data_IF_492946151697
#
_entry.id   IF_492946151697
#
_cell.length_a   1.000
_cell.length_b   1.000
_cell.length_c   1.000
_cell.angle_alpha   90.00
_cell.angle_beta   90.00
_cell.angle_gamma   90.00
#
_symmetry.space_group_name_H-M   'P 1'
#
loop_
_entity.id
_entity.type
_entity.pdbx_description
1 polymer ?
#
# COMPACT_ATOMS: atom_id res chain seq x y z
N UNK A 1 -4.24 27.03 -71.54
CA UNK A 1 -5.17 26.43 -70.62
C UNK A 1 -4.62 25.47 -69.98
N UNK A 2 -3.88 25.25 -68.77
CA UNK A 2 -3.39 24.00 -67.78
C UNK A 2 -4.75 23.68 -67.09
N UNK A 3 -5.46 22.82 -67.22
CA UNK A 3 -5.94 22.17 -65.91
C UNK A 3 -5.48 20.88 -65.27
N UNK A 4 -4.55 21.42 -64.21
CA UNK A 4 -4.48 20.38 -63.82
C UNK A 4 -4.46 20.27 -62.37
N UNK A 5 -5.71 19.54 -62.50
CA UNK A 5 -6.53 19.60 -60.76
C UNK A 5 -5.48 18.58 -60.04
N UNK A 6 -4.36 19.72 -58.72
CA UNK A 6 -4.03 19.06 -58.25
C UNK A 6 -4.61 18.96 -56.71
N UNK A 7 -4.90 17.81 -56.08
CA UNK A 7 -5.34 17.50 -54.78
C UNK A 7 -4.10 17.63 -53.96
N UNK A 8 -4.22 18.53 -52.54
CA UNK A 8 -3.19 18.44 -51.76
C UNK A 8 -3.64 18.39 -50.49
N UNK A 9 -3.18 17.72 -49.50
CA UNK A 9 -3.60 17.54 -47.69
C UNK A 9 -2.69 17.86 -46.96
N UNK A 10 -3.36 18.21 -46.07
CA UNK A 10 -2.59 18.96 -44.62
C UNK A 10 -3.39 18.78 -44.03
N UNK A 11 -2.29 17.65 -42.55
CA UNK A 11 -2.40 17.02 -41.14
C UNK A 11 -2.99 18.49 -40.54
N UNK A 12 -3.69 19.38 -39.59
CA UNK A 12 -3.38 19.58 -38.05
C UNK A 12 -3.33 18.93 -37.13
N UNK A 13 -2.13 18.96 -36.40
CA UNK A 13 -1.87 18.60 -35.07
C UNK A 13 -1.66 19.81 -33.79
N UNK A 14 -2.33 18.98 -32.65
CA UNK A 14 -1.45 19.64 -31.38
C UNK A 14 -3.20 20.60 -31.30
N UNK A 15 -4.13 20.63 -31.78
CA UNK A 15 -5.29 21.23 -31.65
C UNK A 15 -5.90 20.90 -30.47
N UNK A 16 -6.40 22.32 -29.66
CA UNK A 16 -7.25 21.78 -28.43
C UNK A 16 -8.45 21.21 -28.51
N UNK A 17 -8.86 20.57 -27.69
CA UNK A 17 -10.37 19.63 -27.50
C UNK A 17 -11.22 20.55 -27.23
N UNK A 18 -12.42 20.02 -27.49
CA UNK A 18 -13.58 20.89 -27.23
C UNK A 18 -13.76 22.68 -27.94
N UNK A 19 -13.07 22.61 -29.13
CA UNK A 19 -12.64 23.95 -29.54
C UNK A 19 -13.04 24.16 -31.02
N UNK A 20 -13.81 25.61 -31.51
CA UNK A 20 -14.16 25.61 -32.89
C UNK A 20 -12.91 25.96 -33.68
N UNK A 21 -12.39 25.39 -34.64
CA UNK A 21 -11.60 25.97 -35.67
C UNK A 21 -11.99 26.39 -36.97
N UNK A 22 -11.11 27.54 -37.54
CA UNK A 22 -11.94 27.47 -39.58
C UNK A 22 -10.55 27.47 -39.73
N UNK A 23 -10.52 27.05 -40.92
CA UNK A 23 -10.18 27.03 -42.02
C UNK A 23 -10.12 26.67 -43.17
N UNK A 24 -8.85 27.73 -44.03
CA UNK A 24 -9.49 28.10 -45.26
C UNK A 24 -7.93 27.88 -46.45
N UNK A 25 -8.13 26.99 -47.50
CA UNK A 25 -7.03 27.18 -48.19
C UNK A 25 -6.80 28.16 -49.23
N UNK A 26 -5.67 28.50 -49.20
CA UNK A 26 -5.07 29.47 -49.78
C UNK A 26 -4.09 29.28 -51.25
N UNK A 27 -3.73 30.01 -52.14
CA UNK A 27 -2.89 29.91 -53.43
C UNK A 27 -2.06 30.91 -53.35
N UNK A 28 -1.17 31.08 -53.84
CA UNK A 28 -0.69 32.10 -53.84
C UNK A 28 0.72 32.31 -55.36
N UNK A 29 0.45 33.18 -56.12
CA UNK A 29 1.08 33.77 -57.21
C UNK A 29 2.12 34.86 -57.27
N UNK A 30 2.68 35.26 -58.13
CA UNK A 30 3.25 35.98 -58.65
C UNK A 30 2.20 37.47 -58.07
N UNK A 31 1.35 37.02 -58.90
CA UNK A 31 0.14 38.43 -58.85
C UNK A 31 -0.67 38.56 -57.49
N UNK A 32 -0.39 37.80 -56.63
CA UNK A 32 -1.48 38.11 -55.47
C UNK A 32 -1.58 36.72 -54.77
N UNK A 33 -2.45 36.86 -53.81
CA UNK A 33 -3.11 35.59 -52.82
C UNK A 33 -4.36 35.40 -53.36
N UNK A 34 -5.20 34.52 -53.13
CA UNK A 34 -6.52 33.47 -53.64
C UNK A 34 -6.76 32.77 -52.10
N UNK A 35 -7.59 32.89 -51.42
CA UNK A 35 -8.29 32.26 -50.61
C UNK A 35 -9.79 31.72 -50.92
N UNK A 36 -9.74 30.44 -50.61
CA UNK A 36 -10.89 29.61 -50.52
C UNK A 36 -11.92 29.89 -49.40
N UNK A 37 -13.11 29.40 -49.26
CA UNK A 37 -13.97 29.18 -48.34
C UNK A 37 -13.46 29.21 -46.98
N UNK A 38 -13.95 30.12 -45.49
CA UNK A 38 -13.30 29.56 -44.77
C UNK A 38 -14.26 27.95 -44.08
N UNK A 39 -14.14 26.81 -43.77
CA UNK A 39 -14.87 25.97 -43.32
C UNK A 39 -14.37 26.07 -41.42
N UNK A 40 -15.59 25.59 -40.75
CA UNK A 40 -15.80 25.67 -39.70
C UNK A 40 -15.76 24.18 -39.43
N UNK A 41 -14.83 23.80 -38.19
CA UNK A 41 -15.05 22.22 -37.74
C UNK A 41 -14.60 22.22 -36.59
N UNK A 42 -15.37 21.42 -35.33
CA UNK A 42 -14.98 21.36 -33.79
C UNK A 42 -14.29 20.15 -33.55
N UNK A 43 -13.45 20.40 -32.80
CA UNK A 43 -12.70 19.78 -32.20
C UNK A 43 -13.53 19.06 -30.99
N UNK A 44 -13.55 17.50 -31.00
CA UNK A 44 -13.92 17.10 -29.67
C UNK A 44 -12.64 16.45 -28.43
N UNK A 45 -13.03 16.35 -27.38
CA UNK A 45 -11.96 15.81 -26.60
C UNK A 45 -12.06 14.19 -26.34
N UNK A 46 -13.02 13.87 -27.52
CA UNK A 46 -13.24 12.34 -27.22
C UNK A 46 -13.94 11.88 -26.20
N UNK A 47 -13.95 10.59 -25.99
CA UNK A 47 -15.26 10.27 -24.59
C UNK A 47 -13.77 9.86 -23.55
N UNK A 48 -12.88 10.67 -23.20
CA UNK A 48 -11.64 10.16 -22.72
C UNK A 48 -11.42 10.57 -20.78
N UNK A 49 -11.75 9.70 -19.96
CA UNK A 49 -11.73 9.34 -18.75
C UNK A 49 -10.40 10.00 -18.36
N UNK A 50 -10.43 11.07 -16.71
CA UNK A 50 -9.13 11.37 -16.44
C UNK A 50 -7.93 10.42 -16.08
N UNK A 51 -6.71 10.84 -16.18
CA UNK A 51 -5.78 9.69 -15.97
C UNK A 51 -4.92 10.54 -14.64
N UNK A 52 -4.87 9.92 -13.93
CA UNK A 52 -4.31 10.09 -12.19
C UNK A 52 -3.13 9.49 -11.83
N UNK A 53 -1.98 9.92 -11.41
CA UNK A 53 -0.85 8.97 -10.52
C UNK A 53 -0.85 9.66 -9.22
N UNK A 54 -0.12 8.88 -8.41
CA UNK A 54 0.48 8.99 -7.13
C UNK A 54 1.59 9.33 -7.16
N UNK A 55 2.07 10.16 -6.75
CA UNK A 55 3.86 10.62 -6.99
C UNK A 55 4.50 10.57 -5.63
N UNK A 56 4.40 10.31 -4.47
CA UNK A 56 4.69 10.32 -3.36
C UNK A 56 3.54 10.00 -2.13
N UNK A 57 3.81 8.80 -1.19
CA UNK A 57 2.97 8.27 -0.18
C UNK A 57 4.04 8.27 1.18
N UNK A 58 3.43 9.56 1.90
CA UNK A 58 4.13 9.65 3.36
C UNK A 58 3.51 9.30 4.74
N UNK A 59 4.17 8.16 5.52
CA UNK A 59 3.40 7.33 6.67
C UNK A 59 3.79 8.12 7.69
N UNK A 60 2.92 8.67 8.67
CA UNK A 60 2.80 9.21 9.90
C UNK A 60 2.57 7.77 10.75
N UNK A 61 3.87 7.28 11.24
CA UNK A 61 3.75 6.02 11.88
C UNK A 61 3.29 6.59 13.75
N UNK A 62 3.26 7.79 14.31
CA UNK A 62 2.68 8.87 15.53
C UNK A 62 1.63 8.84 15.20
N UNK A 63 0.64 9.15 14.74
CA UNK A 63 -0.84 9.58 14.10
C UNK A 63 -1.36 8.59 12.91
N UNK A 64 -0.87 7.51 12.73
CA UNK A 64 -1.43 6.17 12.02
C UNK A 64 -2.06 7.24 10.54
N UNK A 65 -1.73 8.08 9.82
CA UNK A 65 -2.39 8.53 8.84
C UNK A 65 -1.53 8.22 8.02
N UNK A 66 -1.79 8.20 6.57
CA UNK A 66 -1.10 8.17 5.21
C UNK A 66 -1.18 9.87 4.44
N UNK A 67 -0.33 10.16 4.24
CA UNK A 67 -0.47 11.60 3.44
C UNK A 67 0.00 11.29 2.25
N UNK A 68 -0.96 11.18 1.00
CA UNK A 68 -0.88 10.89 -0.40
C UNK A 68 -0.75 12.24 -1.55
N UNK A 69 0.66 12.21 -2.06
CA UNK A 69 0.44 13.30 -2.78
C UNK A 69 0.06 12.59 -4.34
N UNK A 70 -0.40 13.33 -4.97
CA UNK A 70 -1.73 12.46 -6.34
C UNK A 70 -1.07 14.35 -7.65
N UNK A 71 -1.70 13.49 -8.46
CA UNK A 71 -1.63 14.32 -9.82
C UNK A 71 -2.52 14.02 -10.95
N UNK A 72 -3.18 15.06 -11.42
CA UNK A 72 -4.25 14.77 -12.44
C UNK A 72 -2.99 15.18 -13.37
N UNK A 73 -2.96 14.00 -14.36
CA UNK A 73 -2.07 14.11 -15.23
C UNK A 73 -2.59 14.35 -16.43
N UNK A 74 -4.27 14.42 -16.88
CA UNK A 74 -4.92 14.50 -17.57
C UNK A 74 -6.33 14.43 -17.15
N UNK A 75 -7.09 15.90 -17.39
CA UNK A 75 -8.80 15.58 -16.55
C UNK A 75 -9.70 14.97 -17.70
N UNK A 76 -9.09 14.53 -18.85
CA UNK A 76 -9.69 13.83 -20.14
C UNK A 76 -10.44 14.60 -20.83
N UNK A 77 -11.55 14.03 -21.62
CA UNK A 77 -12.19 15.22 -22.90
C UNK A 77 -13.29 15.97 -21.92
N UNK A 78 -13.50 15.95 -20.69
CA UNK A 78 -14.61 16.91 -20.02
C UNK A 78 -14.11 17.18 -18.64
N UNK A 79 -14.23 18.40 -17.96
CA UNK A 79 -14.10 18.84 -16.69
C UNK A 79 -14.79 17.30 -15.71
N UNK A 80 -13.91 17.66 -15.04
CA UNK A 80 -13.58 16.59 -13.52
C UNK A 80 -14.67 17.16 -12.52
N UNK A 81 -16.23 15.89 -12.33
CA UNK A 81 -16.97 16.58 -11.91
C UNK A 81 -17.21 16.09 -10.28
N UNK A 82 -16.31 15.19 -9.83
CA UNK A 82 -16.04 14.46 -8.72
C UNK A 82 -14.48 13.94 -8.73
N UNK A 83 -13.97 14.03 -7.12
CA UNK A 83 -12.76 13.77 -7.04
C UNK A 83 -12.37 13.29 -5.82
N UNK A 84 -11.33 12.70 -5.75
CA UNK A 84 -10.68 12.27 -4.10
C UNK A 84 -9.88 11.10 -4.07
N UNK A 85 -10.21 10.17 -2.67
CA UNK A 85 -9.82 9.33 -2.61
C UNK A 85 -10.50 8.20 -2.36
N UNK A 86 -10.51 6.61 -2.89
CA UNK A 86 -11.33 5.21 -2.32
C UNK A 86 -10.41 4.38 -1.59
N UNK A 87 -10.67 3.82 -0.40
CA UNK A 87 -10.17 2.59 0.10
C UNK A 87 -10.75 1.62 0.55
N UNK A 88 -10.34 0.48 0.83
CA UNK A 88 -11.00 -0.46 1.62
C UNK A 88 -9.85 -1.72 2.16
N UNK A 89 -10.64 -2.29 3.23
CA UNK A 89 -9.58 -3.19 4.01
C UNK A 89 -9.72 -4.93 3.27
N UNK A 90 -10.74 -4.89 2.18
CA UNK A 90 -10.71 -5.99 1.94
C UNK A 90 -10.56 -6.07 0.27
N UNK A 91 -10.80 -5.32 -0.75
CA UNK A 91 -10.92 -5.25 -1.79
C UNK A 91 -9.52 -4.74 -2.27
N UNK A 92 -8.75 -5.48 -2.85
CA UNK A 92 -7.14 -5.03 -3.45
C UNK A 92 -7.24 -3.72 -4.14
N UNK A 93 -8.14 -3.71 -5.25
CA UNK A 93 -8.36 -2.58 -6.33
C UNK A 93 -9.77 -1.70 -6.03
N UNK A 94 -9.90 -0.71 -5.35
CA UNK A 94 -10.99 -0.25 -4.21
C UNK A 94 -11.55 0.43 -5.58
N UNK A 95 -12.68 0.52 -5.97
CA UNK A 95 -13.20 1.60 -6.89
C UNK A 95 -14.02 2.28 -6.16
N UNK A 96 -15.63 3.73 -6.93
CA UNK A 96 -16.20 4.36 -5.73
C UNK A 96 -17.39 3.28 -5.80
N UNK A 97 -17.35 2.61 -5.91
CA UNK A 97 -19.08 1.73 -5.99
C UNK A 97 -18.65 0.30 -5.25
N UNK A 98 -17.40 0.15 -4.75
CA UNK A 98 -17.42 -0.92 -3.89
C UNK A 98 -16.31 -0.83 -2.72
N UNK A 99 -15.86 0.60 -2.49
CA UNK A 99 -14.64 1.09 -1.62
C UNK A 99 -15.49 2.32 -0.89
N UNK A 100 -14.85 2.68 0.03
CA UNK A 100 -15.44 3.80 1.45
C UNK A 100 -15.04 4.98 0.11
N UNK A 101 -15.23 6.40 -0.07
CA UNK A 101 -15.16 7.45 -0.29
C UNK A 101 -14.85 8.39 0.54
N UNK A 102 -13.12 9.50 0.02
CA UNK A 102 -12.91 10.25 0.48
C UNK A 102 -13.09 11.52 -0.38
N UNK A 103 -14.19 12.12 -0.65
CA UNK A 103 -13.68 13.42 -1.56
C UNK A 103 -13.37 14.65 -0.97
N UNK A 104 -12.80 15.45 -2.17
CA UNK A 104 -11.85 16.94 -2.06
C UNK A 104 -12.58 17.84 -2.85
N UNK A 105 -12.42 19.06 -2.75
CA UNK A 105 -12.74 19.93 -4.00
C UNK A 105 -11.54 19.40 -5.57
N UNK A 106 -12.38 19.91 -6.36
CA UNK A 106 -11.40 19.63 -7.55
C UNK A 106 -10.45 20.68 -7.97
N UNK A 107 -9.36 19.67 -8.28
CA UNK A 107 -7.79 20.34 -8.27
C UNK A 107 -7.41 19.87 -9.49
N UNK A 108 -7.05 20.90 -11.01
CA UNK A 108 -6.51 20.28 -11.62
C UNK A 108 -4.72 20.61 -11.08
N UNK A 109 -3.83 19.52 -11.52
CA UNK A 109 -2.36 18.96 -11.23
C UNK A 109 -2.46 18.43 -9.80
N UNK A 110 -1.45 19.15 -9.03
CA UNK A 110 -0.77 18.10 -8.01
C UNK A 110 -1.98 18.40 -6.96
N UNK A 111 -1.86 17.41 -5.94
CA UNK A 111 -2.84 17.81 -4.76
C UNK A 111 -2.62 16.75 -3.64
N UNK A 112 -2.80 17.09 -2.63
CA UNK A 112 -2.40 15.75 -1.26
C UNK A 112 -4.12 15.50 -0.59
N UNK A 113 -3.54 14.21 -0.12
CA UNK A 113 -5.17 13.95 0.67
C UNK A 113 -4.73 13.13 1.94
N UNK A 114 -5.22 12.79 2.77
CA UNK A 114 -4.56 11.96 3.75
C UNK A 114 -6.10 10.82 4.16
N UNK A 115 -5.15 9.94 4.25
CA UNK A 115 -6.50 8.71 4.88
C UNK A 115 -5.54 8.31 6.59
N UNK A 116 -6.81 8.43 7.27
CA UNK A 116 -6.25 8.87 9.26
C UNK A 116 -7.13 8.04 9.65
N UNK A 117 -6.81 8.04 11.00
CA UNK A 117 -7.66 7.05 11.70
C UNK A 117 -7.23 5.24 11.89
N UNK A 118 -5.94 5.52 10.81
CA UNK A 118 -6.45 4.04 10.65
C UNK A 118 -5.83 2.75 11.87
N UNK A 119 -6.03 1.70 11.71
CA UNK A 119 -5.98 0.90 12.92
C UNK A 119 -4.83 -0.13 12.44
N UNK A 120 -3.69 -0.13 13.62
CA UNK A 120 -2.45 -1.39 13.30
C UNK A 120 -3.00 -2.64 12.96
N UNK A 121 -1.94 -3.05 12.40
CA UNK A 121 -2.66 -4.69 11.66
C UNK A 121 -3.76 -4.67 10.63
N UNK A 122 -3.95 -3.89 10.14
CA UNK A 122 -5.28 -3.92 9.61
C UNK A 122 -4.27 -3.29 7.94
N UNK A 123 -4.47 -4.10 7.08
CA UNK A 123 -4.30 -3.43 5.26
C UNK A 123 -5.10 -2.47 4.90
N UNK A 124 -4.97 -1.45 4.17
CA UNK A 124 -5.80 -0.58 3.53
C UNK A 124 -5.77 -0.43 2.38
N UNK A 125 -6.28 -0.69 1.18
CA UNK A 125 -5.65 -0.42 -0.22
C UNK A 125 -6.87 0.80 -0.36
N UNK A 126 -5.92 1.46 -1.12
CA UNK A 126 -6.53 2.65 -1.44
C UNK A 126 -5.82 3.37 -3.34
N UNK A 127 -6.79 4.02 -3.70
CA UNK A 127 -6.94 4.41 -5.11
C UNK A 127 -6.87 6.12 -4.94
N UNK A 128 -6.16 7.16 -5.55
CA UNK A 128 -7.02 7.92 -5.71
C UNK A 128 -7.80 8.18 -7.23
N UNK A 129 -9.33 8.68 -7.09
CA UNK A 129 -10.07 8.63 -8.38
C UNK A 129 -10.50 10.15 -8.97
N UNK A 130 -10.80 10.52 -9.99
CA UNK A 130 -11.27 11.59 -10.69
C UNK A 130 -12.62 11.06 -11.69
N UNK A 131 -13.45 11.62 -11.44
CA UNK A 131 -14.79 11.13 -12.56
C UNK A 131 -15.05 12.79 -13.34
N UNK A 132 -15.15 12.22 -14.50
CA UNK A 132 -16.03 13.51 -15.58
C UNK A 132 -16.86 12.39 -16.41
N UNK A 133 -17.72 13.57 -16.65
CA UNK A 133 -19.45 12.89 -17.78
C UNK A 133 -18.74 11.80 -18.67
N UNK A 134 -17.60 10.98 -19.11
CA UNK A 134 -17.16 10.23 -19.62
C UNK A 134 -16.88 8.64 -19.07
N UNK A 135 -16.34 9.25 -17.47
CA UNK A 135 -16.40 7.91 -16.88
C UNK A 135 -15.62 8.20 -15.76
N UNK A 136 -14.98 7.27 -14.71
CA UNK A 136 -14.19 6.98 -13.74
C UNK A 136 -12.70 6.93 -14.17
N UNK A 137 -11.74 7.84 -13.91
CA UNK A 137 -10.02 7.32 -14.01
C UNK A 137 -9.67 7.12 -12.39
N UNK A 138 -8.93 5.71 -12.44
CA UNK A 138 -8.08 6.01 -11.02
C UNK A 138 -6.71 5.49 -11.72
N UNK A 139 -5.89 6.16 -9.90
CA UNK A 139 -4.69 5.48 -9.89
C UNK A 139 -4.22 4.22 -10.02
N UNK A 140 -3.34 3.77 -10.45
CA UNK A 140 -2.70 2.32 -9.52
C UNK A 140 -2.99 2.58 -8.30
N UNK A 141 -3.59 0.93 -7.93
CA UNK A 141 -3.72 0.80 -6.17
C UNK A 141 -2.47 0.80 -5.68
N UNK A 142 -2.53 1.05 -4.42
CA UNK A 142 -1.44 1.20 -3.48
C UNK A 142 -2.21 0.30 -1.57
N UNK A 143 -1.23 0.11 -1.19
CA UNK A 143 -1.77 -0.49 0.60
C UNK A 143 -0.61 -0.14 1.57
N UNK A 144 -1.11 -0.14 2.41
CA UNK A 144 -0.44 0.85 3.46
C UNK A 144 -0.94 -0.33 4.28
N UNK A 145 -0.33 -0.37 5.59
CA UNK A 145 -0.63 -1.36 7.12
C UNK A 145 0.57 -0.63 8.21
N UNK A 146 -0.12 -0.56 9.20
CA UNK A 146 1.20 0.68 10.24
C UNK A 146 0.64 -0.88 11.04
N UNK A 147 2.10 -0.99 11.50
CA UNK A 147 2.65 -2.07 12.75
C UNK A 147 2.75 -1.39 14.39
N UNK A 148 2.20 -1.54 15.00
CA UNK A 148 2.48 -0.75 16.54
C UNK A 148 3.61 -1.58 16.56
N UNK A 149 4.38 -1.16 17.76
CA UNK A 149 5.10 -1.36 18.70
C UNK A 149 5.02 -2.55 19.64
N UNK A 150 3.73 -2.70 20.16
CA UNK A 150 3.06 -3.71 20.59
C UNK A 150 2.18 -4.55 20.28
N UNK A 151 1.85 -5.75 20.38
CA UNK A 151 0.92 -6.74 20.37
C UNK A 151 0.10 -7.22 21.60
N UNK A 152 -0.98 -7.12 22.31
CA UNK A 152 -1.88 -7.90 22.94
C UNK A 152 -2.45 -8.99 23.05
N UNK A 153 -2.36 -9.80 23.87
CA UNK A 153 -3.00 -10.90 23.35
C UNK A 153 -4.41 -11.01 24.28
N UNK A 154 -6.00 -11.33 22.89
CA UNK A 154 -6.95 -10.68 23.44
C UNK A 154 -7.31 -11.78 24.43
N UNK A 155 -6.29 -13.17 24.76
CA UNK A 155 -6.78 -14.04 25.43
C UNK A 155 -6.47 -13.88 27.14
N UNK A 156 -5.38 -13.19 27.52
CA UNK A 156 -4.77 -13.01 28.76
C UNK A 156 -4.73 -11.66 29.36
N UNK A 157 -4.31 -10.57 27.50
CA UNK A 157 -4.30 -9.25 27.72
C UNK A 157 -2.61 -9.21 27.80
N UNK A 158 -1.97 -10.21 27.92
CA UNK A 158 -0.64 -10.02 27.82
C UNK A 158 0.19 -8.72 27.19
N UNK A 159 0.82 -7.89 27.31
CA UNK A 159 1.08 -6.96 26.00
C UNK A 159 2.74 -7.40 25.37
N UNK A 160 3.04 -7.49 24.24
CA UNK A 160 4.52 -8.28 23.99
C UNK A 160 5.16 -6.94 22.97
N UNK A 161 6.24 -6.41 22.95
CA UNK A 161 7.55 -5.66 22.49
C UNK A 161 7.28 -6.24 20.99
N UNK A 162 6.70 -5.71 19.97
CA UNK A 162 6.80 -6.49 18.81
C UNK A 162 8.07 -5.31 17.75
N UNK A 163 8.35 -5.78 16.51
CA UNK A 163 9.18 -5.20 15.67
C UNK A 163 9.08 -5.78 14.51
N UNK A 164 9.09 -4.77 13.15
CA UNK A 164 9.30 -5.80 11.91
C UNK A 164 10.01 -5.72 11.17
N UNK A 165 10.78 -6.97 10.67
CA UNK A 165 11.71 -7.07 10.13
C UNK A 165 11.22 -7.80 8.81
N UNK A 166 11.97 -7.01 7.80
CA UNK A 166 11.54 -7.65 6.59
C UNK A 166 9.96 -7.74 6.31
N UNK A 167 9.43 -8.57 5.64
CA UNK A 167 7.99 -8.31 5.47
C UNK A 167 7.59 -9.51 6.68
N UNK A 168 7.79 -9.31 7.21
CA UNK A 168 7.34 -10.32 9.13
C UNK A 168 7.54 -9.10 10.50
N UNK A 169 6.62 -9.72 11.05
CA UNK A 169 6.10 -9.17 12.20
C UNK A 169 6.50 -10.08 13.32
N UNK A 170 7.66 -9.75 14.05
CA UNK A 170 8.44 -10.69 15.22
C UNK A 170 7.96 -10.14 16.86
N UNK A 171 7.65 -10.92 17.89
CA UNK A 171 7.73 -10.51 18.82
C UNK A 171 8.70 -10.75 19.85
N UNK A 172 9.46 -9.56 20.21
CA UNK A 172 10.77 -9.72 20.74
C UNK A 172 10.64 -9.99 22.27
N UNK A 173 10.17 -10.18 22.86
CA UNK A 173 9.48 -10.91 24.28
C UNK A 173 9.23 -12.19 23.76
N UNK A 174 9.67 -12.71 24.95
CA UNK A 174 9.15 -14.29 25.14
C UNK A 174 7.88 -14.47 25.14
N UNK A 175 6.86 -15.68 24.23
CA UNK A 175 5.88 -15.03 24.50
C UNK A 175 5.21 -16.36 25.98
N UNK A 176 4.26 -16.30 26.72
CA UNK A 176 4.00 -16.12 28.30
C UNK A 176 2.44 -16.48 28.73
N UNK A 177 1.89 -16.73 27.29
CA UNK A 177 0.29 -17.61 27.56
C UNK A 177 0.74 -18.67 28.07
N UNK A 178 -0.79 -18.91 29.45
CA UNK A 178 -0.16 -20.47 30.14
C UNK A 178 -2.10 -20.37 30.56
N UNK A 179 -2.77 -21.58 29.32
CA UNK A 179 -3.69 -21.84 29.67
C UNK A 179 -4.07 -22.51 30.88
N UNK A 180 -4.74 -21.97 31.68
CA UNK A 180 -5.11 -23.00 33.28
C UNK A 180 -4.44 -24.61 33.10
N UNK A 181 -5.35 -25.33 32.04
CA UNK A 181 -4.94 -26.81 31.81
C UNK A 181 -3.96 -27.39 31.23
N UNK A 182 -2.88 -26.94 30.79
CA UNK A 182 -1.83 -27.00 30.19
C UNK A 182 -0.12 -26.93 30.77
N UNK A 183 -0.21 -26.47 31.96
CA UNK A 183 1.03 -25.92 32.94
C UNK A 183 1.19 -27.67 32.85
N UNK A 184 2.70 -27.86 32.89
CA UNK A 184 3.42 -29.11 32.93
C UNK A 184 2.52 -30.75 31.72
N UNK A 185 2.20 -29.88 30.42
CA UNK A 185 1.19 -30.95 29.75
C UNK A 185 1.51 -29.97 28.22
N UNK A 186 3.12 -29.56 28.11
CA UNK A 186 3.48 -28.73 27.02
C UNK A 186 4.19 -27.56 27.26
N UNK A 187 4.01 -27.28 28.55
CA UNK A 187 3.76 -25.28 28.80
C UNK A 187 4.68 -25.45 30.05
N UNK A 188 5.74 -25.35 30.86
CA UNK A 188 6.80 -24.88 31.42
C UNK A 188 7.27 -23.31 32.14
N UNK A 189 7.36 -22.88 33.37
CA UNK A 189 8.17 -21.96 33.37
C UNK A 189 9.17 -22.04 34.40
N UNK A 190 10.37 -22.02 34.01
CA UNK A 190 11.74 -22.10 34.66
C UNK A 190 11.52 -21.98 36.05
N UNK A 191 12.32 -23.20 37.01
CA UNK A 191 12.32 -23.24 37.99
C UNK A 191 11.17 -23.63 39.13
N UNK A 192 9.91 -23.36 38.46
CA UNK A 192 8.22 -24.00 39.05
C UNK A 192 8.34 -25.54 38.87
N UNK A 193 7.93 -26.25 39.96
CA UNK A 193 7.85 -27.53 40.09
C UNK A 193 6.22 -27.58 40.63
N UNK A 194 5.32 -26.58 40.80
CA UNK A 194 4.43 -27.07 41.00
C UNK A 194 3.32 -27.15 40.22
N UNK A 195 2.04 -27.18 40.28
CA UNK A 195 0.75 -27.40 39.16
C UNK A 195 -0.54 -26.67 39.00
N UNK A 196 0.13 -25.08 39.68
CA UNK A 196 -0.81 -24.53 39.69
C UNK A 196 -0.22 -23.03 38.77
N UNK A 197 -1.05 -22.84 37.83
CA UNK A 197 -0.58 -22.08 36.63
C UNK A 197 -0.63 -20.53 37.25
N UNK A 198 -1.52 -20.29 38.16
CA UNK A 198 -1.41 -18.61 38.61
C UNK A 198 -0.19 -18.39 39.66
N UNK A 199 0.20 -19.67 40.50
CA UNK A 199 1.14 -19.64 41.39
C UNK A 199 2.74 -19.55 40.11
N UNK A 200 2.26 -20.39 39.10
CA UNK A 200 3.76 -20.37 38.12
C UNK A 200 4.08 -18.71 37.23
N UNK A 201 2.62 -17.96 36.94
CA UNK A 201 3.20 -16.81 36.44
C UNK A 201 3.31 -15.31 37.69
N UNK A 202 3.34 -15.81 38.86
CA UNK A 202 4.09 -14.72 40.08
C UNK A 202 5.43 -15.16 40.06
N UNK A 203 5.95 -16.46 39.29
CA UNK A 203 6.91 -16.18 39.86
C UNK A 203 7.82 -15.28 38.89
N UNK A 204 9.37 -15.16 39.36
CA UNK A 204 10.17 -14.18 38.49
C UNK A 204 10.47 -14.64 37.59
N UNK A 205 10.88 -15.87 37.17
CA UNK A 205 11.14 -16.59 36.02
C UNK A 205 10.18 -16.57 34.97
N UNK A 206 8.89 -16.44 35.53
CA UNK A 206 7.74 -16.05 34.76
C UNK A 206 8.33 -14.75 34.04
N UNK A 207 8.74 -13.73 34.87
CA UNK A 207 8.56 -12.33 34.44
C UNK A 207 9.40 -11.95 33.45
N UNK A 208 10.80 -13.13 33.86
CA UNK A 208 12.06 -12.47 33.02
C UNK A 208 12.11 -12.60 31.62
N UNK A 209 11.44 -14.43 31.67
CA UNK A 209 11.21 -15.69 30.62
C UNK A 209 10.46 -15.76 29.98
N UNK A 210 9.10 -15.69 30.53
CA UNK A 210 8.15 -16.48 29.93
C UNK A 210 7.64 -17.65 30.18
N UNK A 211 7.46 -18.27 29.18
CA UNK A 211 7.15 -19.80 29.20
C UNK A 211 8.15 -21.09 28.43
N UNK A 212 8.37 -21.70 28.91
CA UNK A 212 9.15 -22.92 27.86
C UNK A 212 8.20 -23.76 27.02
N UNK A 213 7.94 -24.08 25.97
CA UNK A 213 6.69 -24.91 25.28
C UNK A 213 7.34 -26.43 24.23
N UNK A 214 7.00 -27.09 24.37
CA UNK A 214 6.93 -27.72 23.38
C UNK A 214 6.70 -27.41 21.89
N UNK A 215 6.99 -28.18 21.08
CA UNK A 215 7.11 -27.94 19.82
C UNK A 215 5.56 -27.41 18.96
N UNK A 216 4.30 -28.84 19.57
CA UNK A 216 3.23 -28.69 19.44
C UNK A 216 2.26 -27.85 20.01
N UNK A 217 3.21 -27.48 21.25
CA UNK A 217 1.98 -26.79 22.41
C UNK A 217 2.10 -24.97 21.46
N UNK A 218 3.63 -24.93 21.41
CA UNK A 218 4.09 -23.48 20.91
C UNK A 218 3.19 -23.09 19.69
N UNK A 219 2.94 -23.81 18.44
CA UNK A 219 2.36 -24.32 17.63
C UNK A 219 0.94 -23.95 17.53
N UNK A 220 0.18 -24.91 18.76
CA UNK A 220 -1.26 -24.75 18.47
C UNK A 220 -1.82 -23.54 19.62
N UNK A 221 -1.05 -22.74 20.08
CA UNK A 221 -1.09 -21.98 21.25
C UNK A 221 -0.65 -20.15 20.73
N UNK A 222 -0.58 -20.61 19.14
CA UNK A 222 -0.07 -19.17 18.56
C UNK A 222 -1.41 -18.21 18.82
N UNK A 223 -0.96 -17.19 19.06
CA UNK A 223 -2.22 -16.23 18.91
C UNK A 223 -3.26 -15.97 17.10
N UNK A 224 -3.97 -15.72 17.23
CA UNK A 224 -4.80 -15.63 15.86
C UNK A 224 -4.08 -14.96 15.07
N UNK A 225 -3.63 -14.85 13.34
CA UNK A 225 -2.67 -14.19 12.60
C UNK A 225 -0.99 -14.45 13.23
N UNK A 226 -0.82 -14.97 13.84
CA UNK A 226 0.43 -15.43 14.47
C UNK A 226 1.24 -16.75 14.12
N UNK A 227 2.60 -17.28 14.18
CA UNK A 227 2.71 -18.19 14.07
C UNK A 227 4.16 -18.61 14.66
N UNK A 228 4.43 -20.02 14.87
CA UNK A 228 5.28 -20.09 15.44
C UNK A 228 6.58 -19.81 14.11
N UNK A 229 7.48 -18.97 14.52
CA UNK A 229 8.43 -18.69 13.40
C UNK A 229 9.04 -20.41 12.10
N UNK A 230 9.18 -20.22 10.89
CA UNK A 230 9.61 -21.28 10.13
C UNK A 230 11.22 -21.20 9.85
N UNK A 231 11.81 -22.43 9.68
CA UNK A 231 13.14 -22.35 8.88
C UNK A 231 13.52 -21.11 8.22
N UNK A 232 12.73 -21.17 7.27
CA UNK A 232 12.73 -19.95 6.31
C UNK A 232 12.58 -18.53 6.68
N UNK A 233 11.66 -18.25 7.57
CA UNK A 233 11.61 -17.06 8.08
C UNK A 233 12.98 -16.67 9.56
N UNK A 234 13.37 -17.48 9.79
CA UNK A 234 14.15 -17.93 10.70
C UNK A 234 15.88 -17.09 9.66
N UNK A 235 16.07 -17.95 8.66
CA UNK A 235 16.81 -17.68 7.72
C UNK A 235 16.63 -16.27 7.23
N UNK A 236 15.82 -15.55 6.92
CA UNK A 236 15.58 -14.02 6.23
C UNK A 236 15.53 -13.35 7.61
N UNK A 237 15.68 -13.31 8.75
CA UNK A 237 15.60 -12.75 9.88
C UNK A 237 17.16 -12.57 10.20
N UNK A 238 18.24 -13.93 10.04
CA UNK A 238 19.91 -14.00 9.95
C UNK A 238 20.31 -13.22 8.88
N UNK A 239 19.52 -13.57 7.70
CA UNK A 239 20.17 -12.74 6.44
C UNK A 239 20.11 -10.94 6.29
N UNK A 240 18.73 -10.71 7.20
CA UNK A 240 18.70 -9.27 7.81
C UNK A 240 19.79 -8.63 8.81
N UNK A 241 20.16 -9.76 9.60
CA UNK A 241 21.27 -9.29 10.84
C UNK A 241 22.86 -9.81 9.82
N UNK A 242 22.54 -9.98 8.78
CA UNK A 242 23.81 -10.16 8.24
C UNK A 242 24.46 -11.37 8.21
N UNK A 243 24.04 -12.09 8.57
CA UNK A 243 24.53 -13.60 8.46
C UNK A 243 24.97 -14.33 6.79
N UNK A 244 26.13 -14.07 6.91
CA UNK A 244 26.11 -14.69 4.99
C UNK A 244 25.31 -16.31 4.81
N UNK A 245 24.61 -16.43 3.03
CA UNK A 245 24.38 -17.24 3.19
C UNK A 245 25.06 -18.95 3.43
N UNK A 246 26.58 -18.88 2.95
CA UNK A 246 27.39 -19.82 3.89
C UNK A 246 27.17 -20.61 4.91
N UNK A 247 26.76 -19.35 5.98
CA UNK A 247 26.79 -19.86 7.23
C UNK A 247 25.24 -20.15 7.52
N UNK A 248 24.64 -19.62 6.81
CA UNK A 248 22.81 -20.14 7.23
C UNK A 248 22.51 -21.97 6.98
N UNK A 249 23.37 -22.21 6.26
CA UNK A 249 23.18 -23.47 5.79
C UNK A 249 23.84 -24.44 6.52
N UNK A 250 24.41 -24.40 7.62
CA UNK A 250 25.14 -24.97 8.46
C UNK A 250 24.29 -25.66 10.04
N UNK A 251 24.43 -26.71 9.82
CA UNK A 251 23.12 -27.62 10.44
C UNK A 251 23.92 -27.28 12.18
N UNK A 252 24.83 -27.46 12.42
CA UNK A 252 25.55 -27.48 13.61
C UNK A 252 26.59 -26.59 13.46
N UNK A 253 26.70 -25.67 14.80
CA UNK A 253 27.57 -24.83 15.16
C UNK A 253 26.79 -23.07 15.24
N UNK A 254 27.43 -22.45 15.80
CA UNK A 254 26.82 -20.64 15.75
C UNK A 254 27.17 -20.46 14.61
N UNK A 255 25.57 -19.44 14.04
CA UNK A 255 25.79 -18.97 12.60
C UNK A 255 26.29 -18.04 12.44
N UNK A 256 26.70 -17.07 13.54
CA UNK A 256 27.20 -15.62 13.72
C UNK A 256 27.29 -14.82 14.24
N UNK A 257 27.97 -13.47 14.12
CA UNK A 257 28.46 -12.20 14.94
C UNK A 257 27.01 -11.67 15.34
N UNK A 258 25.92 -12.13 14.94
CA UNK A 258 24.69 -10.64 14.77
C UNK A 258 24.20 -10.29 16.07
N UNK A 259 24.97 -10.63 17.30
CA UNK A 259 24.18 -10.05 18.75
C UNK A 259 24.29 -8.60 18.66
N UNK A 260 24.30 -8.21 18.10
CA UNK A 260 24.15 -6.88 17.85
C UNK A 260 23.43 -5.64 17.19
N UNK A 261 23.21 -6.37 15.91
CA UNK A 261 22.16 -5.86 14.74
C UNK A 261 20.54 -6.22 14.95
N UNK A 262 20.03 -6.72 15.84
CA UNK A 262 18.65 -7.40 16.22
C UNK A 262 17.99 -6.75 17.62
N UNK A 263 19.51 -6.07 17.97
CA UNK A 263 18.99 -4.90 19.24
C UNK A 263 17.94 -4.03 18.54
#
# INVERSE_FOLDING_TARGET
MCTQDSEFSYSLENLEGDTDYYYLAYARTEMGISYGDPVLFATSDGDVIPVLSITETVKDEVNRNVIIKANIDAPGGAPIEEMGLVWSKEVAQPTIENGTKINIDVVLGAFEISLSDLVTFTKYYYRIFAKNKYGVGYSEPMMVMFVGDKFTDPRDKNTYKIKQYGNCIWMVENFRYVPADRLNKGIWVQGYNGSSAEEAMQSENYAIYGCLYDYQTAKDLAPEGWHLATDAEWNELEKLAGVSEELLMKEEDWRGNSNDRLK
#
